data_IF_879446130270
#
_entry.id   IF_879446130270
#
_cell.length_a   1.000
_cell.length_b   1.000
_cell.length_c   1.000
_cell.angle_alpha   90.00
_cell.angle_beta   90.00
_cell.angle_gamma   90.00
#
_symmetry.space_group_name_H-M   'P 1'
#
loop_
_entity.id
_entity.type
_entity.pdbx_description
1 polymer ?
#
# COMPACT_ATOMS: atom_id res chain seq x y z
N UNK A 1 -6.02 -9.82 -10.35
CA UNK A 1 -5.10 -11.12 -9.28
C UNK A 1 -3.71 -11.70 -10.39
N UNK A 2 -2.40 -11.78 -9.91
CA UNK A 2 -0.93 -12.02 -10.19
C UNK A 2 -0.83 -12.99 -9.42
N UNK A 3 -0.47 -14.11 -10.41
CA UNK A 3 -0.10 -15.48 -9.80
C UNK A 3 2.06 -15.35 -9.45
N UNK A 4 2.84 -15.43 -8.41
CA UNK A 4 3.96 -15.83 -8.44
C UNK A 4 4.31 -16.64 -8.78
N UNK A 5 5.34 -17.14 -9.41
CA UNK A 5 5.77 -18.68 -10.31
C UNK A 5 7.18 -18.33 -9.79
N UNK A 6 7.80 -19.27 -10.18
CA UNK A 6 9.44 -19.69 -10.25
C UNK A 6 9.97 -18.78 -10.96
N UNK A 7 9.36 -18.48 -12.31
CA UNK A 7 9.79 -17.24 -13.49
C UNK A 7 9.83 -16.14 -13.42
N UNK A 8 8.91 -15.41 -12.08
CA UNK A 8 8.39 -14.21 -12.08
C UNK A 8 8.79 -13.70 -11.24
N UNK A 9 9.18 -14.67 -9.24
CA UNK A 9 9.85 -14.92 -8.29
C UNK A 9 10.75 -13.77 -8.09
N UNK A 10 11.86 -13.21 -9.02
CA UNK A 10 12.96 -12.04 -8.87
C UNK A 10 12.09 -10.84 -8.76
N UNK A 11 11.02 -10.56 -9.43
CA UNK A 11 9.97 -9.38 -9.72
C UNK A 11 9.36 -9.30 -8.33
N UNK A 12 8.77 -10.40 -7.93
CA UNK A 12 7.71 -10.08 -6.51
C UNK A 12 8.86 -10.25 -5.24
N UNK A 13 10.32 -10.38 -5.70
CA UNK A 13 11.63 -10.03 -4.62
C UNK A 13 11.85 -8.44 -4.85
N UNK A 14 11.93 -8.15 -6.14
CA UNK A 14 11.88 -6.65 -5.95
C UNK A 14 10.75 -5.85 -5.36
N UNK A 15 9.44 -5.90 -5.67
CA UNK A 15 8.87 -5.39 -5.23
C UNK A 15 8.98 -5.46 -3.91
N UNK A 16 9.17 -6.92 -3.09
CA UNK A 16 9.08 -6.84 -1.24
C UNK A 16 10.77 -5.79 -0.98
N UNK A 17 11.45 -5.46 -2.18
CA UNK A 17 13.07 -4.38 -1.60
C UNK A 17 12.16 -3.46 -1.34
N UNK A 18 11.51 -2.78 -2.16
CA UNK A 18 10.96 -1.86 -2.73
C UNK A 18 9.85 -0.85 -1.51
N UNK A 19 9.17 -1.73 -1.15
CA UNK A 19 7.79 -1.96 0.06
C UNK A 19 8.88 -1.69 1.39
N UNK A 20 10.41 -2.85 1.11
CA UNK A 20 10.85 -2.16 2.88
C UNK A 20 11.45 -0.95 2.87
N UNK A 21 11.81 -0.29 1.54
CA UNK A 21 12.74 0.59 1.44
C UNK A 21 11.64 1.85 1.85
N UNK A 22 10.12 1.90 1.06
CA UNK A 22 9.00 2.51 1.20
C UNK A 22 8.61 2.52 2.76
N UNK A 23 8.85 1.65 3.22
CA UNK A 23 8.62 1.12 4.88
C UNK A 23 9.39 2.48 6.22
N UNK A 24 10.63 2.25 5.44
CA UNK A 24 11.75 3.17 6.15
C UNK A 24 11.42 4.42 6.20
N UNK A 25 11.18 4.88 4.44
CA UNK A 25 11.11 6.59 3.93
C UNK A 25 9.86 6.75 5.55
N UNK A 26 8.89 6.18 5.26
CA UNK A 26 7.75 6.63 5.91
C UNK A 26 7.64 6.73 7.56
N UNK A 27 8.61 5.56 8.24
CA UNK A 27 9.16 5.76 9.97
C UNK A 27 10.12 6.63 10.55
N UNK A 28 11.28 7.09 9.01
CA UNK A 28 12.44 8.06 9.27
C UNK A 28 11.62 9.28 8.79
N UNK A 29 11.55 9.51 7.74
CA UNK A 29 10.98 10.74 6.99
C UNK A 29 9.73 11.42 7.62
N UNK A 30 8.30 10.69 7.83
CA UNK A 30 7.57 11.58 8.61
C UNK A 30 7.02 11.14 9.92
N UNK A 31 7.60 9.42 10.52
CA UNK A 31 6.78 8.58 11.76
C UNK A 31 5.19 8.83 11.05
N UNK A 32 4.84 8.09 9.62
CA UNK A 32 3.02 8.56 9.13
C UNK A 32 3.60 8.34 7.81
N UNK A 33 2.47 8.99 7.22
CA UNK A 33 2.46 9.13 5.65
C UNK A 33 2.88 10.84 5.43
N UNK A 34 3.41 11.06 4.42
CA UNK A 34 3.97 12.06 4.18
C UNK A 34 3.75 12.59 2.78
N UNK A 35 4.47 13.79 2.10
CA UNK A 35 4.06 14.23 0.96
C UNK A 35 5.12 14.19 0.29
N UNK A 36 5.44 13.37 -1.25
CA UNK A 36 6.44 13.15 -1.70
C UNK A 36 7.18 11.72 -1.26
N UNK A 37 6.29 10.41 -1.25
CA UNK A 37 7.29 9.62 -0.60
C UNK A 37 7.54 8.98 -2.11
N UNK A 38 9.21 7.89 -1.46
CA UNK A 38 9.27 7.36 -2.56
C UNK A 38 8.91 5.58 -2.55
N UNK A 39 8.23 5.38 -3.62
CA UNK A 39 7.87 3.90 -3.39
C UNK A 39 8.40 3.01 -4.37
N UNK A 40 9.11 3.26 -4.68
CA UNK A 40 10.54 2.56 -5.62
C UNK A 40 9.66 2.45 -6.96
N UNK A 41 10.14 0.99 -7.38
CA UNK A 41 9.79 0.64 -9.02
C UNK A 41 8.72 0.33 -9.54
N UNK A 42 8.41 -0.98 -8.61
CA UNK A 42 7.11 -1.49 -8.41
C UNK A 42 5.91 -1.05 -8.95
N UNK A 43 4.97 -1.66 -9.39
CA UNK A 43 3.68 -1.49 -9.85
C UNK A 43 3.03 -2.47 -8.89
N UNK A 44 2.31 -1.27 -8.04
CA UNK A 44 1.58 -1.82 -6.61
C UNK A 44 0.14 -2.49 -6.75
N UNK A 45 -0.38 -2.13 -8.09
CA UNK A 45 -1.63 -2.62 -8.87
C UNK A 45 -1.69 -4.36 -8.86
N UNK A 46 -0.08 -4.17 -9.49
CA UNK A 46 0.16 -5.96 -9.64
C UNK A 46 -0.15 -6.80 -8.45
N UNK A 47 0.61 -6.76 -7.36
CA UNK A 47 0.89 -7.53 -6.17
C UNK A 47 -0.30 -7.06 -4.84
N UNK A 48 -1.09 -6.27 -4.93
CA UNK A 48 -2.50 -6.08 -4.35
C UNK A 48 -3.34 -7.50 -3.76
N UNK A 49 -3.57 -8.16 -4.92
CA UNK A 49 -4.35 -9.33 -5.06
C UNK A 49 -3.11 -10.77 -5.51
N UNK A 50 -1.45 -11.04 -5.14
CA UNK A 50 -0.75 -11.49 -5.25
C UNK A 50 -1.27 -12.79 -4.88
N UNK A 51 -1.23 -14.25 -5.68
CA UNK A 51 -1.49 -15.31 -5.09
C UNK A 51 0.53 -15.98 -5.26
N UNK A 52 0.61 -17.13 -5.35
CA UNK A 52 1.60 -17.82 -5.27
C UNK A 52 1.49 -19.27 -5.41
N UNK A 53 1.95 -19.99 -6.77
CA UNK A 53 2.60 -21.11 -7.12
C UNK A 53 2.50 -22.06 -5.74
N UNK A 54 1.94 -22.97 -5.69
CA UNK A 54 2.05 -24.20 -4.56
C UNK A 54 2.98 -25.06 -4.76
N UNK A 55 3.94 -25.06 -4.11
CA UNK A 55 4.94 -24.68 -3.20
C UNK A 55 5.66 -23.71 -3.82
N UNK A 56 5.83 -22.29 -2.98
CA UNK A 56 6.43 -21.05 -3.83
C UNK A 56 8.03 -21.32 -3.79
N UNK A 57 8.47 -21.82 -4.86
CA UNK A 57 9.78 -21.67 -4.56
C UNK A 57 10.61 -20.54 -5.54
N UNK A 58 11.13 -19.43 -5.41
CA UNK A 58 11.50 -19.35 -3.62
C UNK A 58 10.29 -18.78 -3.06
N UNK A 59 10.48 -18.75 -1.63
CA UNK A 59 9.39 -18.72 -0.86
C UNK A 59 9.48 -16.88 -0.57
N UNK A 60 8.33 -16.37 -1.19
CA UNK A 60 7.78 -14.92 -1.22
C UNK A 60 7.20 -14.33 0.13
N UNK A 61 7.07 -13.69 0.69
CA UNK A 61 6.40 -13.05 1.96
C UNK A 61 5.02 -12.25 1.22
N UNK A 62 3.65 -13.27 0.63
CA UNK A 62 2.34 -13.10 0.04
C UNK A 62 1.56 -11.92 1.09
N UNK A 63 2.15 -11.96 2.70
CA UNK A 63 1.68 -11.36 3.36
C UNK A 63 2.25 -10.04 3.06
N UNK A 64 3.22 -9.78 3.22
CA UNK A 64 4.31 -8.16 3.13
C UNK A 64 3.71 -7.60 1.78
N UNK A 65 3.46 -8.31 0.55
CA UNK A 65 3.82 -8.15 -0.75
C UNK A 65 2.41 -7.23 -0.61
N UNK A 66 1.45 -7.94 -0.43
CA UNK A 66 -0.25 -7.23 -0.82
C UNK A 66 0.26 -6.47 0.33
N UNK A 67 0.05 -6.52 1.67
CA UNK A 67 -0.10 -5.30 2.88
C UNK A 67 0.99 -4.02 1.96
N UNK A 68 2.21 -3.95 1.87
CA UNK A 68 2.92 -3.08 1.32
C UNK A 68 2.48 -2.51 -0.03
N UNK A 69 1.84 -2.99 -0.89
CA UNK A 69 1.29 -2.86 -2.34
C UNK A 69 -0.06 -1.90 -1.76
N UNK A 70 -0.79 -2.44 -0.02
CA UNK A 70 -1.89 -1.46 -0.25
C UNK A 70 -1.43 -0.27 0.43
N UNK A 71 -0.29 0.02 1.28
CA UNK A 71 0.19 0.93 1.76
C UNK A 71 0.89 2.15 0.64
N UNK A 72 1.35 1.42 -0.08
CA UNK A 72 2.06 2.01 -1.25
C UNK A 72 0.83 2.92 -2.55
N UNK A 73 -0.29 2.37 -2.76
CA UNK A 73 -1.43 3.14 -2.92
C UNK A 73 -1.85 4.07 -1.76
N UNK A 74 -1.91 3.70 -1.02
CA UNK A 74 -2.76 4.47 -0.13
C UNK A 74 -1.64 5.82 0.08
N UNK A 75 -0.15 6.04 -0.10
CA UNK A 75 0.81 6.58 -0.21
C UNK A 75 0.32 7.89 -1.71
N UNK A 76 -0.08 7.15 -2.77
CA UNK A 76 0.21 7.83 -4.02
C UNK A 76 -1.68 8.02 -3.91
N UNK A 77 -2.20 8.16 -3.19
CA UNK A 77 -3.81 8.82 -2.58
C UNK A 77 -3.79 10.12 -1.94
N UNK A 78 -2.51 10.18 -0.99
CA UNK A 78 -2.64 10.85 -0.06
C UNK A 78 -1.76 12.06 -0.66
N UNK A 79 -0.59 11.55 -1.44
CA UNK A 79 0.09 12.40 -2.52
C UNK A 79 -1.09 13.36 -3.44
N UNK A 80 -2.29 12.78 -4.12
CA UNK A 80 -3.06 13.63 -4.49
C UNK A 80 -3.57 14.30 -4.11
N UNK A 81 -4.07 13.56 -2.36
CA UNK A 81 -5.05 14.94 -1.77
C UNK A 81 -3.90 16.03 -1.29
N UNK A 82 -2.45 15.92 -1.22
CA UNK A 82 -1.91 16.84 -1.23
C UNK A 82 -1.69 17.80 -2.39
N UNK A 83 -1.49 17.76 -3.61
CA UNK A 83 -1.03 18.19 -4.31
C UNK A 83 -2.56 19.07 -5.46
N UNK A 84 -3.62 18.16 -5.64
CA UNK A 84 -4.90 18.36 -6.21
C UNK A 84 -5.56 19.03 -5.38
N UNK A 85 -6.46 19.58 -5.81
CA UNK A 85 -7.52 20.22 -5.60
C UNK A 85 -8.49 19.60 -4.76
N UNK A 86 -8.73 18.64 -6.15
CA UNK A 86 -10.35 17.14 -5.94
C UNK A 86 -9.30 15.94 -5.99
N UNK A 87 -9.53 15.28 -5.04
CA UNK A 87 -8.92 13.89 -4.83
C UNK A 87 -9.84 12.55 -6.23
N UNK A 88 -10.67 13.29 -6.84
CA UNK A 88 -11.94 13.02 -8.23
C UNK A 88 -11.43 13.33 -9.31
N UNK A 89 -10.16 13.76 -9.61
CA UNK A 89 -9.66 14.09 -11.30
C UNK A 89 -10.10 13.22 -12.24
N UNK A 90 -10.07 13.48 -13.28
CA UNK A 90 -9.97 12.64 -14.52
C UNK A 90 -8.47 11.99 -14.48
N UNK A 91 -8.18 10.86 -14.00
CA UNK A 91 -6.43 10.65 -14.27
C UNK A 91 -6.90 9.01 -14.01
N UNK A 92 -5.67 8.57 -14.75
CA UNK A 92 -5.84 7.18 -15.21
C UNK A 92 -5.46 6.31 -13.57
N UNK A 93 -4.56 6.67 -13.26
CA UNK A 93 -4.36 5.88 -11.43
C UNK A 93 -4.81 6.01 -11.12
N UNK A 94 -6.21 7.22 -10.66
CA UNK A 94 -7.62 7.73 -9.85
C UNK A 94 -8.41 6.06 -10.81
N UNK A 95 -8.96 6.22 -11.59
CA UNK A 95 -9.62 5.01 -12.23
C UNK A 95 -8.98 3.76 -12.04
N UNK A 96 -8.15 3.36 -12.00
CA UNK A 96 -7.48 2.23 -12.27
C UNK A 96 -7.51 2.00 -10.62
N UNK A 97 -7.46 2.98 -9.53
CA UNK A 97 -7.63 2.58 -7.84
C UNK A 97 -8.87 2.43 -7.89
N UNK A 98 -10.21 3.23 -8.25
CA UNK A 98 -11.21 2.91 -8.33
C UNK A 98 -12.04 1.17 -8.72
N UNK A 99 -11.53 1.21 -9.32
CA UNK A 99 -11.51 0.19 -10.07
C UNK A 99 -11.08 -1.21 -9.55
N UNK A 100 -10.03 -1.05 -8.73
CA UNK A 100 -9.46 -1.84 -8.09
C UNK A 100 -10.07 -1.91 -6.61
N UNK A 101 -10.93 -0.76 -5.76
CA UNK A 101 -11.57 -0.52 -4.94
C UNK A 101 -12.76 -1.45 -5.09
N UNK A 102 -13.40 -1.40 -6.34
CA UNK A 102 -14.89 -2.02 -6.60
C UNK A 102 -14.35 -3.50 -6.41
N UNK A 103 -13.33 -4.17 -7.36
CA UNK A 103 -13.53 -5.40 -7.10
C UNK A 103 -12.65 -5.85 -6.05
N UNK A 104 -12.85 -5.61 -5.27
CA UNK A 104 -12.09 -6.15 -3.68
C UNK A 104 -10.97 -6.45 -4.22
N UNK A 105 -10.04 -6.03 -4.43
CA UNK A 105 -8.67 -6.21 -4.47
C UNK A 105 -7.79 -6.37 -3.05
N UNK A 106 -8.36 -4.87 -2.67
CA UNK A 106 -7.72 -4.85 -0.90
C UNK A 106 -8.30 -5.98 -0.31
N UNK A 107 -8.76 -7.06 -0.32
CA UNK A 107 -8.88 -7.80 0.47
C UNK A 107 -8.38 -8.44 1.61
N UNK A 108 -7.19 -8.41 1.88
CA UNK A 108 -6.25 -8.67 2.60
C UNK A 108 -6.07 -7.22 3.34
N UNK A 109 -6.12 -5.90 3.16
CA UNK A 109 -6.47 -4.30 3.84
C UNK A 109 -7.26 -3.81 3.88
N UNK A 110 -8.88 -4.55 4.21
CA UNK A 110 -10.03 -3.85 4.11
C UNK A 110 -10.65 -2.25 4.87
N UNK A 111 -9.31 -2.27 6.12
CA UNK A 111 -9.40 -0.81 6.21
C UNK A 111 -8.69 0.16 5.87
N UNK A 112 -7.69 -0.08 5.36
CA UNK A 112 -6.76 0.94 3.63
C UNK A 112 -8.30 1.14 2.56
N UNK A 113 -8.73 -0.22 2.17
CA UNK A 113 -9.44 0.21 1.24
C UNK A 113 -10.54 1.40 1.48
N UNK A 114 -11.16 0.96 2.55
CA UNK A 114 -11.99 1.61 3.33
C UNK A 114 -12.45 3.12 3.57
N UNK A 115 -10.72 3.49 4.27
CA UNK A 115 -10.18 5.55 4.39
C UNK A 115 -10.20 5.21 2.69
N UNK A 116 -9.32 5.03 2.09
CA UNK A 116 -9.50 4.96 0.33
C UNK A 116 -11.04 5.27 -0.13
N UNK A 117 -12.18 4.35 -0.07
CA UNK A 117 -13.31 5.09 -0.87
C UNK A 117 -13.81 6.05 0.12
N UNK A 118 -13.90 6.06 1.37
CA UNK A 118 -14.11 7.03 2.11
C UNK A 118 -13.87 8.84 1.50
N UNK A 119 -12.01 8.73 1.08
CA UNK A 119 -11.50 9.82 0.88
C UNK A 119 -12.50 10.56 -0.61
N UNK A 120 -12.61 9.50 -1.82
CA UNK A 120 -13.41 9.82 -2.51
C UNK A 120 -14.68 10.16 -2.19
N UNK A 121 -15.52 9.67 -1.12
CA UNK A 121 -17.15 9.79 -0.96
C UNK A 121 -17.19 10.99 -0.62
N UNK A 122 -16.04 11.62 0.54
CA UNK A 122 -16.00 12.96 1.24
C UNK A 122 -16.10 14.17 -0.07
N UNK A 123 -15.37 13.88 -1.41
CA UNK A 123 -14.36 14.84 -1.58
C UNK A 123 -13.38 15.40 -1.11
N UNK A 124 -12.50 14.75 -0.21
CA UNK A 124 -11.93 15.71 0.59
C UNK A 124 -10.68 16.20 -0.02
N UNK A 125 -10.78 17.38 0.31
CA UNK A 125 -9.85 18.37 0.15
C UNK A 125 -8.47 18.42 1.27
N UNK A 126 -7.11 19.35 0.21
CA UNK A 126 -5.75 19.12 1.18
C UNK A 126 -6.38 19.87 2.60
N UNK A 127 -7.04 20.79 2.62
CA UNK A 127 -7.64 21.38 4.01
C UNK A 127 -8.17 20.67 5.05
N UNK A 128 -9.18 19.79 4.40
CA UNK A 128 -9.65 18.50 5.46
C UNK A 128 -8.76 17.57 6.63
N UNK A 129 -8.79 17.64 7.73
CA UNK A 129 -7.95 17.14 8.29
C UNK A 129 -8.05 15.39 8.32
N UNK A 130 -9.71 15.03 8.09
CA UNK A 130 -9.67 13.81 8.25
C UNK A 130 -9.10 12.72 7.66
N UNK A 131 -8.16 12.54 5.88
CA UNK A 131 -7.37 12.23 5.81
C UNK A 131 -6.16 11.77 6.53
N UNK A 132 -5.38 13.09 7.15
CA UNK A 132 -4.45 12.54 8.01
C UNK A 132 -4.54 12.27 9.08
N UNK A 133 -5.73 12.49 9.73
CA UNK A 133 -6.08 11.56 11.07
C UNK A 133 -6.49 10.24 10.99
N UNK A 134 -6.99 9.67 9.95
CA UNK A 134 -7.39 8.30 9.46
C UNK A 134 -6.03 7.37 8.79
N UNK A 135 -5.02 7.88 8.30
CA UNK A 135 -3.80 7.24 7.78
C UNK A 135 -3.01 6.94 9.21
N UNK A 136 -3.13 7.19 9.99
CA UNK A 136 -1.98 7.53 11.22
C UNK A 136 -2.17 6.28 12.01
N UNK A 137 -3.65 5.73 12.45
CA UNK A 137 -3.61 4.25 12.53
C UNK A 137 -3.39 2.92 11.68
N UNK A 138 -2.92 3.28 10.26
CA UNK A 138 -3.05 2.72 9.14
C UNK A 138 -1.40 2.30 9.28
N UNK A 139 -0.47 3.20 9.27
CA UNK A 139 0.53 3.45 9.41
C UNK A 139 1.12 2.37 11.00
N UNK A 140 0.79 2.91 11.99
CA UNK A 140 1.11 1.71 13.09
C UNK A 140 0.75 0.47 12.89
N UNK A 141 -0.63 0.07 12.22
CA UNK A 141 -0.89 -1.25 12.11
C UNK A 141 0.29 -2.28 10.77
N UNK A 142 0.43 -1.19 9.59
CA UNK A 142 1.33 -1.97 8.60
C UNK A 142 2.75 -1.70 8.62
N UNK A 143 3.15 -0.73 9.24
CA UNK A 143 4.73 -0.18 9.00
C UNK A 143 5.26 -0.51 9.89
N UNK A 144 4.24 0.38 11.41
CA UNK A 144 5.23 0.41 12.63
C UNK A 144 5.15 -0.79 13.59
N UNK A 145 4.11 -1.64 13.39
CA UNK A 145 4.15 -3.38 13.68
C UNK A 145 4.63 -4.36 12.87
N UNK A 146 5.17 -4.01 11.87
CA UNK A 146 6.15 -4.84 10.96
C UNK A 146 7.43 -4.95 11.35
N UNK A 147 8.09 -3.51 11.66
CA UNK A 147 9.31 -3.07 12.25
C UNK A 147 9.46 -4.06 13.87
N UNK A 148 8.07 -3.44 14.49
CA UNK A 148 7.94 -4.31 15.96
C UNK A 148 8.33 -5.66 16.00
N UNK A 149 7.67 -6.37 15.37
CA UNK A 149 7.71 -7.60 14.97
C UNK A 149 8.93 -8.75 14.52
N UNK A 150 10.02 -7.59 13.91
CA UNK A 150 11.57 -7.24 13.40
C UNK A 150 12.34 -7.76 14.76
N UNK A 151 11.95 -6.74 15.38
CA UNK A 151 12.76 -6.39 16.64
C UNK A 151 12.27 -7.16 17.51
N UNK A 152 11.47 -8.04 17.88
CA UNK A 152 11.30 -8.31 18.85
C UNK A 152 11.26 -9.98 18.51
N UNK A 153 11.55 -10.74 17.39
CA UNK A 153 11.38 -12.04 16.40
C UNK A 153 10.34 -12.74 16.42
N UNK A 154 9.01 -12.09 16.53
CA UNK A 154 7.78 -12.48 16.32
C UNK A 154 7.58 -12.94 14.99
N UNK A 155 7.29 -14.15 14.66
CA UNK A 155 6.83 -14.63 13.34
C UNK A 155 5.21 -13.45 12.68
N UNK A 156 5.88 -13.69 11.46
CA UNK A 156 3.83 -13.49 11.18
C UNK A 156 3.20 -14.41 11.32
N UNK A 157 2.17 -14.50 12.29
CA UNK A 157 0.70 -15.11 11.71
C UNK A 157 0.26 -15.19 10.44
#
# INVERSE_FOLDING_TARGET
MHVITHENSDEARQALRDILFLYVDLAESYNGFGHGMDRGTFDPFRFLDAEAEEPANPPVNLTLLRQGSAVALLCGLYDLWNEAEDVNIDHPWVERLRSALAQWRFAACPDIAQVMVETFERYSRFDDPWLGEQVQPLYEKYVAAYFIRLATGQAAG
#
